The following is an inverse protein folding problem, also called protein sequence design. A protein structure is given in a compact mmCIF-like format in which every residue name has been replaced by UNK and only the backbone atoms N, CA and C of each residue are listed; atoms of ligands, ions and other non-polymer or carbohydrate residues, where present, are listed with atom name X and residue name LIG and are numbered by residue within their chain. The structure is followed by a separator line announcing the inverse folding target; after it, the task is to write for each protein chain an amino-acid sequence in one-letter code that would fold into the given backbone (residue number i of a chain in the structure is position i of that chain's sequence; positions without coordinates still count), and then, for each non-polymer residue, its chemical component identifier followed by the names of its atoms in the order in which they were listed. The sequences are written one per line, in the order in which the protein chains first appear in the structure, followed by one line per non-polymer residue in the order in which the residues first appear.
data_IF_395523466554
#
_entry.id   IF_395523466554
#
_cell.length_a   1.000
_cell.length_b   1.000
_cell.length_c   1.000
_cell.angle_alpha   90.00
_cell.angle_beta   90.00
_cell.angle_gamma   90.00
#
_symmetry.space_group_name_H-M   'P 1'
#
loop_
_entity.id
_entity.type
_entity.pdbx_description
1 polymer ?
#
# COMPACT_ATOMS: atom_id res chain seq x y z
N UNK A 1 6.56 -4.63 24.88
CA UNK A 1 6.64 -4.63 23.64
C UNK A 1 8.74 -5.05 23.06
N UNK A 2 8.97 -6.22 22.22
CA UNK A 2 9.91 -6.69 22.39
C UNK A 2 10.48 -5.98 20.83
N UNK A 3 12.10 -6.19 20.88
CA UNK A 3 12.68 -5.78 19.58
C UNK A 3 12.34 -6.37 18.76
N UNK A 4 11.53 -7.57 18.41
CA UNK A 4 10.86 -8.76 17.74
C UNK A 4 9.55 -8.02 17.14
N UNK A 5 8.72 -6.86 17.59
CA UNK A 5 8.08 -6.07 16.95
C UNK A 5 8.38 -5.11 16.57
N UNK A 6 9.59 -4.94 16.11
CA UNK A 6 9.63 -3.85 14.73
C UNK A 6 10.44 -4.22 13.83
N UNK A 7 10.92 -5.37 13.79
CA UNK A 7 11.47 -6.16 12.67
C UNK A 7 10.94 -6.03 11.40
N UNK A 8 9.44 -6.45 11.22
CA UNK A 8 8.58 -6.09 9.99
C UNK A 8 8.45 -4.84 9.24
N UNK A 9 8.36 -3.58 11.19
CA UNK A 9 8.43 -1.67 10.03
C UNK A 9 9.71 -1.75 9.77
N UNK A 10 10.54 -2.13 10.52
CA UNK A 10 11.81 -1.97 9.79
C UNK A 10 12.42 -2.44 8.12
N UNK A 11 11.65 -3.48 8.13
CA UNK A 11 11.68 -4.41 6.53
C UNK A 11 10.72 -3.65 5.65
N UNK A 12 9.69 -3.18 6.15
CA UNK A 12 9.01 -1.94 5.47
C UNK A 12 9.46 -0.68 5.17
N UNK A 13 10.04 -0.13 5.91
CA UNK A 13 10.36 1.24 5.87
C UNK A 13 11.79 1.41 4.79
N UNK A 14 11.94 0.13 4.45
CA UNK A 14 13.60 0.27 3.80
C UNK A 14 13.24 0.89 2.24
N UNK A 15 13.26 1.52 1.43
CA UNK A 15 12.99 1.95 0.01
C UNK A 15 13.03 1.42 -0.88
N UNK A 16 13.36 0.43 -1.11
CA UNK A 16 13.44 -0.39 -2.16
C UNK A 16 12.55 -1.64 -1.71
N UNK A 17 12.26 -1.92 -1.12
CA UNK A 17 11.10 -2.45 -0.53
C UNK A 17 9.57 -1.74 -0.55
N UNK A 18 9.72 -0.76 -0.73
CA UNK A 18 8.36 -0.05 -0.13
C UNK A 18 8.43 0.07 -2.21
N UNK A 19 9.00 -0.08 -2.84
CA UNK A 19 9.01 0.27 -4.49
C UNK A 19 8.64 -1.19 -4.86
N UNK A 20 9.09 -1.94 -4.25
CA UNK A 20 8.96 -3.65 -4.32
C UNK A 20 7.39 -3.77 -4.10
N UNK A 21 6.99 -3.40 -2.72
CA UNK A 21 5.35 -3.95 -2.75
C UNK A 21 4.83 -2.67 -3.89
N UNK A 22 4.82 -1.80 -4.08
CA UNK A 22 3.95 -0.77 -5.17
C UNK A 22 4.49 -1.49 -6.49
N UNK A 23 5.51 -2.23 -6.72
CA UNK A 23 5.26 -2.52 -8.25
C UNK A 23 4.29 -3.98 -8.28
N UNK A 24 4.76 -4.72 -6.90
CA UNK A 24 3.42 -5.90 -7.09
C UNK A 24 2.37 -6.02 -7.40
N UNK A 25 1.75 -4.75 -6.15
CA UNK A 25 0.12 -4.09 -5.87
C UNK A 25 -0.40 -4.03 -7.86
N UNK A 26 0.25 -3.61 -8.74
CA UNK A 26 0.06 -4.22 -9.91
C UNK A 26 -0.26 -5.16 -10.79
N UNK A 27 0.28 -6.39 -10.17
CA UNK A 27 -0.20 -7.57 -9.94
C UNK A 27 1.60 -8.71 -9.53
N UNK A 28 1.59 -9.77 -9.77
CA UNK A 28 2.72 -10.45 -10.03
C UNK A 28 3.57 -10.01 -11.09
N UNK A 29 5.15 -10.24 -10.76
CA UNK A 29 6.15 -10.01 -11.40
C UNK A 29 7.18 -11.14 -10.97
N UNK A 30 8.04 -10.88 -11.79
CA UNK A 30 9.51 -12.21 -11.61
C UNK A 30 10.44 -11.55 -11.15
N UNK A 31 11.38 -12.06 -10.22
CA UNK A 31 12.68 -11.56 -9.75
C UNK A 31 13.25 -10.67 -10.71
N UNK A 32 13.57 -10.98 -12.08
CA UNK A 32 14.33 -10.74 -12.91
C UNK A 32 13.30 -9.16 -13.51
N UNK A 33 12.54 -9.47 -14.20
CA UNK A 33 11.36 -8.32 -13.83
C UNK A 33 11.30 -7.38 -13.17
N UNK A 34 11.78 -7.41 -11.87
CA UNK A 34 11.64 -6.62 -10.61
C UNK A 34 13.36 -5.70 -10.64
N UNK A 35 13.77 -6.68 -10.68
CA UNK A 35 15.47 -6.03 -10.79
C UNK A 35 15.70 -5.28 -11.56
N UNK A 36 15.12 -5.60 -13.12
CA UNK A 36 14.96 -4.47 -14.11
C UNK A 36 14.73 -3.12 -13.59
N UNK A 37 12.85 -3.17 -12.87
CA UNK A 37 12.33 -2.12 -12.89
C UNK A 37 12.86 -1.36 -11.68
N UNK A 38 13.81 -2.01 -10.97
CA UNK A 38 14.07 -1.08 -9.58
C UNK A 38 15.36 -0.78 -10.33
N UNK A 39 16.45 -0.80 -10.72
CA UNK A 39 17.68 -0.69 -11.06
C UNK A 39 18.61 -1.31 -10.94
N UNK A 40 18.39 -2.61 -10.55
CA UNK A 40 19.41 -3.67 -8.55
C UNK A 40 19.94 -4.66 -9.98
N UNK A 41 21.13 -5.57 -9.24
CA UNK A 41 20.80 -6.87 -9.46
C UNK A 41 20.22 -8.11 -9.05
N UNK A 42 19.96 -8.71 -9.89
CA UNK A 42 18.64 -9.65 -9.60
C UNK A 42 19.32 -10.03 -8.20
N UNK A 43 20.26 -10.80 -7.40
CA UNK A 43 21.15 -11.03 -6.31
C UNK A 43 20.39 -10.33 -5.08
N UNK A 44 20.67 -9.12 -5.42
CA UNK A 44 20.24 -8.28 -4.72
C UNK A 44 18.55 -7.68 -4.30
N UNK A 45 18.23 -7.83 -5.25
CA UNK A 45 16.53 -8.04 -5.40
C UNK A 45 16.07 -9.12 -4.88
N UNK A 46 16.90 -10.12 -5.01
CA UNK A 46 15.97 -11.98 -4.16
C UNK A 46 16.49 -11.35 -2.72
N UNK A 47 17.34 -11.01 -2.62
CA UNK A 47 17.68 -10.40 -0.86
C UNK A 47 16.77 -9.73 -0.41
N UNK A 48 15.85 -8.93 -1.21
CA UNK A 48 15.18 -7.87 -0.69
C UNK A 48 13.96 -9.01 -0.81
N UNK A 49 13.55 -9.83 -1.60
CA UNK A 49 12.48 -10.45 -2.25
C UNK A 49 12.21 -11.67 -0.66
N UNK A 50 13.37 -12.39 -0.55
CA UNK A 50 13.61 -13.17 0.43
C UNK A 50 13.36 -12.79 1.69
N UNK A 51 13.32 -11.52 2.35
CA UNK A 51 13.27 -10.82 3.74
C UNK A 51 11.89 -10.37 3.27
N UNK A 52 11.35 -9.73 2.68
CA UNK A 52 9.75 -9.41 2.26
C UNK A 52 8.71 -10.65 2.71
N UNK A 53 8.99 -11.77 2.08
CA UNK A 53 8.85 -13.05 2.34
C UNK A 53 9.12 -13.75 3.37
N UNK A 54 9.75 -13.96 4.21
CA UNK A 54 9.87 -14.22 6.14
C UNK A 54 9.02 -13.61 6.79
N UNK A 55 8.77 -12.13 6.33
CA UNK A 55 7.68 -11.11 6.88
C UNK A 55 6.42 -11.69 6.42
N UNK A 56 6.21 -11.81 5.53
CA UNK A 56 5.05 -12.30 4.98
C UNK A 56 4.00 -11.10 4.37
N UNK A 57 5.24 -10.12 3.79
CA UNK A 57 4.85 -9.02 3.10
C UNK A 57 4.43 -9.29 1.38
N UNK A 58 4.71 -10.65 1.41
CA UNK A 58 4.88 -10.97 -0.10
C UNK A 58 5.33 -12.81 -0.16
N UNK A 59 4.49 -13.36 -1.35
CA UNK A 59 4.33 -14.48 -1.62
C UNK A 59 5.07 -15.13 -2.30
N UNK A 60 6.00 -16.05 -2.52
CA UNK A 60 6.37 -17.09 -3.75
C UNK A 60 5.37 -17.36 -4.11
N UNK A 61 5.32 -17.29 -5.87
CA UNK A 61 4.17 -18.38 -6.33
C UNK A 61 4.75 -19.25 -7.39
N UNK A 62 4.33 -20.72 -6.94
CA UNK A 62 5.55 -22.04 -7.24
C UNK A 62 4.66 -22.53 -8.55
N UNK A 63 3.55 -22.28 -8.76
CA UNK A 63 3.18 -22.37 -9.81
C UNK A 63 3.05 -21.56 -11.30
N UNK A 64 4.27 -20.63 -11.09
CA UNK A 64 4.82 -19.94 -12.18
C UNK A 64 6.23 -20.18 -12.13
N UNK A 65 6.67 -20.42 -10.97
CA UNK A 65 8.14 -20.49 -10.87
C UNK A 65 8.98 -21.85 -11.50
N UNK A 66 10.00 -21.36 -12.58
CA UNK A 66 10.34 -23.41 -13.34
C UNK A 66 11.44 -23.53 -13.22
N UNK A 67 12.29 -22.91 -11.47
CA UNK A 67 13.57 -22.90 -11.01
C UNK A 67 14.36 -21.92 -11.91
N UNK A 68 14.58 -21.43 -12.87
CA UNK A 68 14.99 -20.64 -13.04
C UNK A 68 14.98 -18.95 -13.01
N UNK A 69 13.24 -18.86 -12.65
CA UNK A 69 12.75 -17.76 -12.47
C UNK A 69 11.74 -17.86 -11.41
N UNK A 70 12.15 -16.90 -10.34
CA UNK A 70 10.78 -16.85 -9.23
C UNK A 70 10.01 -15.85 -9.18
N UNK A 71 9.12 -16.18 -9.07
CA UNK A 71 7.33 -15.32 -9.23
C UNK A 71 7.47 -15.02 -7.99
N UNK A 72 6.40 -14.23 -7.55
CA UNK A 72 6.55 -13.05 -6.31
C UNK A 72 4.94 -12.10 -6.69
N UNK A 73 4.18 -12.62 -5.92
CA UNK A 73 3.16 -11.57 -5.65
C UNK A 73 3.18 -10.87 -4.27
N UNK A 74 2.22 -9.75 -3.85
CA UNK A 74 1.69 -8.94 -2.86
C UNK A 74 1.11 -10.07 -1.82
N UNK A 75 1.87 -10.55 -0.55
CA UNK A 75 0.59 -11.01 0.44
C UNK A 75 -0.42 -10.13 0.82
N UNK A 76 -1.30 -10.52 1.44
CA UNK A 76 -2.43 -9.57 2.40
C UNK A 76 -2.00 -9.72 3.76
N UNK A 77 -1.59 -8.75 3.69
CA UNK A 77 -0.79 -8.39 5.22
C UNK A 77 -1.45 -7.15 5.50
N UNK A 78 -2.58 -7.27 6.68
CA UNK A 78 -3.18 -6.54 7.68
C UNK A 78 -2.26 -5.93 8.37
N UNK A 79 -1.14 -4.79 8.25
CA UNK A 79 -0.11 -4.35 9.15
C UNK A 79 -1.25 -3.45 10.25
N UNK A 80 -1.79 -4.02 11.52
CA UNK A 80 -2.67 -3.61 12.45
C UNK A 80 -1.33 -2.83 13.15
N UNK A 81 -1.14 -1.03 13.46
CA UNK A 81 -0.38 -0.86 14.38
C UNK A 81 -0.92 -0.57 15.82
N UNK A 82 -0.37 -0.71 16.88
CA UNK A 82 -0.89 -0.41 18.39
C UNK A 82 -1.64 0.78 18.26
N UNK A 83 -1.81 1.52 18.97
CA UNK A 83 -2.43 2.42 19.25
C UNK A 83 -1.24 3.74 19.06
N UNK A 84 -1.19 4.99 18.95
CA UNK A 84 0.08 6.06 19.05
C UNK A 84 0.29 5.99 20.33
N UNK A 85 -0.72 6.09 21.00
CA UNK A 85 -0.12 6.10 23.09
C UNK A 85 0.79 4.95 23.24
N UNK A 86 0.82 3.67 22.89
CA UNK A 86 1.33 2.52 23.28
C UNK A 86 2.80 2.65 22.19
N UNK A 87 2.36 3.24 21.21
CA UNK A 87 3.86 3.31 20.30
C UNK A 87 5.13 3.65 21.23
N UNK A 88 6.19 3.34 20.87
CA UNK A 88 7.71 3.75 21.29
C UNK A 88 7.95 4.77 20.21
N UNK A 89 9.06 6.31 21.04
CA UNK A 89 9.07 7.06 19.81
C UNK A 89 9.91 6.34 18.73
N UNK A 90 10.49 5.42 18.84
CA UNK A 90 11.21 4.19 17.47
C UNK A 90 10.30 4.33 16.66
N UNK A 91 9.19 3.74 17.36
CA UNK A 91 8.42 2.81 16.39
C UNK A 91 7.26 4.06 15.90
N UNK A 92 6.50 5.00 16.27
CA UNK A 92 6.28 5.98 15.90
C UNK A 92 7.18 6.96 14.46
N UNK A 93 8.39 7.05 14.78
CA UNK A 93 9.13 7.46 13.46
C UNK A 93 9.48 6.70 12.38
N UNK A 94 9.40 5.05 12.48
CA UNK A 94 9.08 4.32 11.57
C UNK A 94 7.75 4.35 10.78
N UNK A 95 6.80 4.69 11.64
CA UNK A 95 5.39 4.45 11.06
C UNK A 95 5.54 5.92 10.03
N UNK A 96 5.85 6.78 11.22
CA UNK A 96 5.46 8.18 10.29
C UNK A 96 6.55 7.94 9.22
N UNK A 97 7.78 7.87 9.06
CA UNK A 97 8.15 7.51 7.65
C UNK A 97 7.46 6.86 6.09
N UNK A 98 7.03 5.40 6.91
CA UNK A 98 6.66 4.62 6.00
C UNK A 98 5.23 5.44 4.87
N UNK A 99 4.57 5.83 6.73
CA UNK A 99 2.99 6.74 5.60
C UNK A 99 3.62 7.39 4.78
N UNK A 100 4.75 8.44 5.10
CA UNK A 100 4.96 9.48 4.53
C UNK A 100 5.54 9.23 3.26
N UNK A 101 6.24 7.73 2.78
CA UNK A 101 6.63 7.53 1.45
C UNK A 101 5.77 6.74 0.73
N UNK A 102 4.33 6.04 1.40
CA UNK A 102 3.79 5.55 0.78
C UNK A 102 2.65 6.32 0.29
N UNK A 103 2.51 7.58 0.91
CA UNK A 103 1.53 8.97 0.72
C UNK A 103 2.19 9.62 -0.43
N UNK A 104 3.29 9.93 -0.63
CA UNK A 104 4.38 9.92 -2.06
C UNK A 104 3.86 9.47 -2.87
N UNK A 105 4.28 8.15 -2.92
CA UNK A 105 4.01 7.18 -3.94
C UNK A 105 2.41 6.94 -4.47
N UNK A 106 1.46 7.17 -3.61
CA UNK A 106 0.53 7.10 -3.99
C UNK A 106 -0.28 8.43 -4.75
N UNK A 107 0.38 9.71 -3.97
CA UNK A 107 0.06 10.66 -5.34
C UNK A 107 0.72 10.87 -6.23
N UNK A 108 1.92 10.58 -6.76
CA UNK A 108 2.60 9.83 -7.76
C UNK A 108 1.93 9.34 -8.74
N UNK A 109 1.61 7.92 -8.47
CA UNK A 109 0.35 6.89 -9.16
C UNK A 109 -1.08 7.96 -9.31
N UNK A 110 -1.74 8.87 -8.53
CA UNK A 110 -2.76 9.39 -9.08
C UNK A 110 -2.37 10.49 -10.62
N UNK A 111 -1.45 10.62 -9.89
CA UNK A 111 -1.10 12.13 -10.60
C UNK A 111 -0.80 11.52 -12.28
N UNK A 112 0.12 10.22 -12.33
CA UNK A 112 0.19 9.62 -13.20
C UNK A 112 -0.84 9.39 -14.01
N UNK A 113 -2.07 8.74 -13.43
CA UNK A 113 -3.39 8.31 -13.82
C UNK A 113 -4.00 9.20 -14.65
N UNK A 114 -4.07 10.43 -13.84
CA UNK A 114 -4.35 11.90 -14.84
C UNK A 114 -3.89 11.94 -16.17
N UNK A 115 -2.73 11.99 -16.21
CA UNK A 115 -2.09 11.94 -17.50
C UNK A 115 -2.04 10.60 -18.57
N UNK A 116 -2.86 9.94 -18.38
CA UNK A 116 -2.51 8.58 -19.30
C UNK A 116 -3.80 8.68 -20.11
N UNK A 117 -3.74 8.77 -21.34
CA UNK A 117 -4.96 9.50 -22.46
C UNK A 117 -5.38 8.19 -23.36
N UNK A 118 -4.90 7.24 -23.01
CA UNK A 118 -4.87 5.88 -23.59
C UNK A 118 -5.91 4.64 -23.17
N UNK A 119 -6.86 4.61 -23.80
CA UNK A 119 -8.05 3.54 -22.86
C UNK A 119 -8.79 3.89 -22.05
N UNK A 120 -8.91 5.46 -21.89
CA UNK A 120 -9.89 6.38 -20.22
C UNK A 120 -11.14 6.47 -20.88
N UNK A 121 -11.87 5.99 -22.01
CA UNK A 121 -13.03 6.61 -21.81
C UNK A 121 -14.12 4.81 -21.32
N UNK A 122 -13.48 4.24 -20.84
CA UNK A 122 -14.63 3.34 -20.21
C UNK A 122 -14.65 3.62 -18.68
N UNK A 123 -13.06 4.13 -18.53
CA UNK A 123 -12.87 4.48 -16.84
C UNK A 123 -12.65 5.87 -16.31
N UNK A 124 -13.08 6.84 -17.42
CA UNK A 124 -13.02 8.51 -16.93
C UNK A 124 -13.78 8.70 -16.59
N UNK A 125 -15.58 7.83 -16.04
CA UNK A 125 -16.55 8.21 -15.36
C UNK A 125 -16.25 7.77 -14.27
N UNK A 126 -15.81 6.50 -13.97
CA UNK A 126 -15.58 5.75 -13.00
C UNK A 126 -14.21 5.54 -11.95
N UNK A 127 -13.94 6.80 -12.03
CA UNK A 127 -12.35 7.31 -11.05
C UNK A 127 -13.13 8.36 -10.30
N UNK A 128 -14.23 8.23 -9.62
CA UNK A 128 -14.52 8.92 -7.85
C UNK A 128 -12.93 9.55 -7.61
N UNK A 129 -13.34 11.04 -7.38
CA UNK A 129 -12.63 11.61 -6.36
C UNK A 129 -13.43 12.24 -5.29
N UNK A 130 -13.79 11.02 -3.77
CA UNK A 130 -14.59 11.57 -2.93
C UNK A 130 -13.53 11.96 -1.92
N UNK A 131 -14.94 12.97 -1.16
CA UNK A 131 -14.72 13.31 0.46
C UNK A 131 -15.48 13.50 0.67
N UNK A 132 -15.70 12.88 2.40
CA UNK A 132 -16.45 13.50 3.17
C UNK A 132 -16.43 13.49 4.62
N UNK A 133 -17.36 14.04 5.47
CA UNK A 133 -17.29 14.47 6.66
C UNK A 133 -18.34 13.52 7.65
N UNK A 134 -18.07 12.36 7.89
CA UNK A 134 -18.87 11.85 9.12
C UNK A 134 -18.20 12.24 10.44
N UNK A 135 -19.16 12.15 11.25
CA UNK A 135 -19.26 12.05 12.49
C UNK A 135 -19.32 10.98 13.77
N UNK A 136 -18.32 10.34 14.40
CA UNK A 136 -18.36 8.53 14.22
C UNK A 136 -17.43 8.97 15.95
N UNK A 137 -18.22 8.27 16.93
CA UNK A 137 -16.92 7.51 17.94
C UNK A 137 -15.77 6.82 17.65
N UNK A 138 -14.53 6.16 18.20
CA UNK A 138 -13.88 5.38 17.63
C UNK A 138 -14.24 4.16 17.77
N UNK A 139 -15.42 3.98 18.04
CA UNK A 139 -15.68 2.81 17.91
C UNK A 139 -16.30 2.31 16.26
N UNK A 140 -17.34 3.47 16.41
CA UNK A 140 -18.09 3.30 14.71
C UNK A 140 -16.81 3.71 13.76
N UNK A 141 -15.95 4.36 14.09
CA UNK A 141 -14.80 4.48 13.38
C UNK A 141 -14.02 3.12 13.17
N UNK A 142 -13.80 2.20 13.81
CA UNK A 142 -13.38 1.26 13.67
C UNK A 142 -14.29 0.07 12.85
N UNK A 143 -15.50 0.13 12.99
CA UNK A 143 -16.18 -0.49 12.76
C UNK A 143 -16.61 -0.34 11.11
N UNK A 144 -16.50 1.28 10.69
CA UNK A 144 -16.55 1.55 9.29
C UNK A 144 -15.23 0.99 8.35
N UNK A 145 -14.05 1.00 9.35
CA UNK A 145 -12.95 0.49 8.47
C UNK A 145 -13.01 -0.84 8.23
N UNK A 146 -13.32 -1.55 9.38
CA UNK A 146 -13.90 -3.11 8.99
C UNK A 146 -15.06 -3.73 7.99
N UNK A 147 -15.79 -2.76 7.60
CA UNK A 147 -16.98 -3.08 6.45
C UNK A 147 -16.27 -2.69 4.96
N UNK A 148 -15.56 -0.91 5.33
CA UNK A 148 -14.42 -0.99 4.29
C UNK A 148 -13.70 -2.16 3.50
N UNK A 149 -13.20 -2.53 4.93
CA UNK A 149 -12.43 -4.55 4.53
C UNK A 149 -13.13 -5.43 3.94
N UNK A 150 -14.02 -5.33 4.49
CA UNK A 150 -15.07 -6.26 3.78
C UNK A 150 -15.53 -6.05 2.53
N UNK A 151 -15.38 -4.97 2.27
CA UNK A 151 -16.24 -4.59 0.83
C UNK A 151 -15.02 -4.41 -0.04
N UNK A 152 -13.90 -4.16 0.17
CA UNK A 152 -12.45 -4.63 -0.47
C UNK A 152 -12.25 -5.80 -0.73
N UNK A 153 -12.48 -6.86 0.02
CA UNK A 153 -12.13 -8.40 -0.46
C UNK A 153 -13.48 -8.85 -1.03
N UNK A 154 -14.70 -8.08 -1.46
CA UNK A 154 -15.28 -9.28 -2.30
C UNK A 154 -15.13 -8.32 -3.87
N UNK A 155 -14.19 -7.51 -4.18
CA UNK A 155 -13.92 -7.53 -5.28
C UNK A 155 -12.20 -7.81 -5.47
N UNK A 156 -11.38 -8.23 -4.84
CA UNK A 156 -10.52 -9.19 -4.22
C UNK A 156 -10.48 -10.10 -5.30
N UNK A 157 -9.71 -10.71 -6.06
CA UNK A 157 -9.43 -12.31 -7.25
C UNK A 157 -8.35 -12.84 -7.04
N UNK A 158 -7.96 -13.89 -7.00
CA UNK A 158 -6.93 -14.53 -6.33
C UNK A 158 -6.18 -14.39 -7.86
N UNK A 159 -4.90 -14.21 -7.97
CA UNK A 159 -4.28 -13.93 -8.84
C UNK A 159 -4.14 -15.02 -10.23
N UNK A 160 -4.74 -15.03 -10.72
CA UNK A 160 -5.14 -15.78 -11.89
C UNK A 160 -6.74 -15.76 -12.73
N UNK A 161 -7.45 -15.32 -11.92
CA UNK A 161 -8.97 -15.30 -12.46
C UNK A 161 -8.89 -13.58 -13.23
N UNK A 162 -8.08 -13.12 -13.92
CA UNK A 162 -8.09 -11.85 -14.69
C UNK A 162 -8.91 -12.11 -15.79
N UNK A 163 -10.15 -11.53 -15.67
CA UNK A 163 -11.02 -11.17 -17.27
C UNK A 163 -9.86 -10.17 -18.03
N UNK A 164 -10.67 -10.33 -18.97
CA UNK A 164 -9.63 -9.93 -20.61
C UNK A 164 -9.97 -8.30 -19.99
N UNK A 165 -11.03 -7.65 -19.70
CA UNK A 165 -11.45 -6.35 -19.44
C UNK A 165 -11.11 -6.00 -17.56
N UNK A 166 -10.82 -6.41 -16.88
CA UNK A 166 -10.18 -6.22 -15.78
C UNK A 166 -9.12 -5.33 -15.11
N UNK A 167 -9.08 -4.29 -15.04
CA UNK A 167 -8.24 -3.17 -14.65
C UNK A 167 -7.39 -3.66 -13.33
N UNK A 168 -5.69 -3.24 -12.46
CA UNK A 168 -6.19 -2.79 -10.90
C UNK A 168 -6.61 -1.35 -10.88
N UNK A 169 -6.68 -1.13 -10.03
CA UNK A 169 -7.81 0.02 -9.40
C UNK A 169 -7.19 0.10 -8.22
N UNK A 170 -6.31 1.27 -8.06
CA UNK A 170 -6.09 1.42 -6.77
C UNK A 170 -6.98 2.25 -5.66
N UNK A 171 -7.19 1.88 -4.83
CA UNK A 171 -8.43 2.66 -3.28
C UNK A 171 -7.48 3.04 -2.25
N UNK A 172 -7.45 3.93 -1.70
CA UNK A 172 -7.05 4.38 -0.82
C UNK A 172 -8.01 5.30 0.53
N UNK A 173 -8.01 4.69 1.66
CA UNK A 173 -8.72 5.12 2.79
C UNK A 173 -7.98 5.72 3.39
N UNK A 174 -8.49 7.39 3.43
CA UNK A 174 -7.75 8.14 4.82
C UNK A 174 -8.79 8.38 6.01
N UNK A 175 -8.97 7.80 7.19
CA UNK A 175 -9.95 8.13 8.12
C UNK A 175 -8.78 9.03 9.32
N UNK A 176 -9.07 10.08 9.57
CA UNK A 176 -8.71 10.75 10.60
C UNK A 176 -9.25 11.79 11.63
N UNK A 177 -9.22 12.16 12.92
CA UNK A 177 -10.06 13.29 13.27
C UNK A 177 -9.41 14.49 12.81
N UNK A 178 -10.79 15.06 12.25
CA UNK A 178 -10.28 16.45 11.41
C UNK A 178 -9.78 17.42 12.68
N UNK A 179 -8.58 18.05 12.27
CA UNK A 179 -8.11 19.06 12.81
C UNK A 179 -8.78 20.12 13.05
N UNK A 180 -8.67 20.85 14.68
CA UNK A 180 -9.13 22.03 14.61
C UNK A 180 -9.32 23.15 13.63
N UNK A 181 -10.49 23.83 13.00
CA UNK A 181 -10.54 24.97 12.33
C UNK A 181 -9.14 25.64 12.50
N UNK A 182 -8.33 26.43 11.19
CA UNK A 182 -7.55 27.91 11.63
C UNK A 182 -8.07 29.08 12.13
N UNK A 183 -7.88 29.26 13.65
CA UNK A 183 -7.75 30.14 13.84
C UNK A 183 -8.28 31.69 13.58
N UNK A 184 -9.34 32.21 12.96
CA UNK A 184 -9.03 33.16 11.81
C UNK A 184 -8.59 34.31 12.58
N UNK A 185 -7.18 34.75 12.18
CA UNK A 185 -6.66 35.98 12.19
C UNK A 185 -7.89 37.28 12.35
N UNK A 186 -7.88 38.08 13.17
CA UNK A 186 -8.66 38.66 13.27
C UNK A 186 -7.96 39.42 12.43
N UNK A 187 -8.67 40.25 11.44
CA UNK A 187 -7.90 41.59 10.54
C UNK A 187 -8.20 42.15 11.16
N UNK A 188 -7.08 43.20 11.86
CA UNK A 188 -7.55 44.76 12.15
C UNK A 188 -8.28 45.11 11.06
N UNK A 189 -9.15 45.94 11.82
CA UNK A 189 -10.33 47.04 11.07
C UNK A 189 -8.98 48.20 10.53
#
# INVERSE_FOLDING_TARGET
MTAADLAPLTVQAQPMRLRVDAQLRHGPASSSTLARVLGQSIELTNLHLEQMAKHGFIEEMPERSDGQERWWCSARVELRFPPRKEQTAEMRALIDEINRINFAADMDDLMRSQLEEDGREAWESQAPYSRSVIHVTPCELEEFIEEYNKLLSRYERPGGDTRTDARAVLTRLMAFPAPPPPIAEERPL
#
